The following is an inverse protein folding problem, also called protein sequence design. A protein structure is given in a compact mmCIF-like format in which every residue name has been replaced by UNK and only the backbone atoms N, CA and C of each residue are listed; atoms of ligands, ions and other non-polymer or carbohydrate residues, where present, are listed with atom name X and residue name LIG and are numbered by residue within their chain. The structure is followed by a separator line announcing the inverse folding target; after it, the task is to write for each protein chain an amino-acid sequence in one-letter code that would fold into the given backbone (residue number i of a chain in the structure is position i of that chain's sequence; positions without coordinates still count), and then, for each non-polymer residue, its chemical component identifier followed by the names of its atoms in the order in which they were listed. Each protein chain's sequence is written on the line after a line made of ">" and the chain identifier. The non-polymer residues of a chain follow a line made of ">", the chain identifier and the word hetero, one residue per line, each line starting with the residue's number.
data_IF_615917056785
#
_entry.id   IF_615917056785
#
_cell.length_a   1.000
_cell.length_b   1.000
_cell.length_c   1.000
_cell.angle_alpha   90.00
_cell.angle_beta   90.00
_cell.angle_gamma   90.00
#
_symmetry.space_group_name_H-M   'P 1'
#
loop_
_entity.id
_entity.type
_entity.pdbx_description
1 polymer ?
#
# COMPACT_ATOMS: atom_id res chain seq x y z
N UNK A 1 -0.51 28.28 7.68
CA UNK A 1 -0.78 27.29 7.15
C UNK A 1 0.61 26.39 7.29
N UNK A 2 1.11 25.72 8.60
CA UNK A 2 2.23 24.99 8.95
C UNK A 2 1.95 23.47 8.46
N UNK A 3 2.28 23.27 7.12
CA UNK A 3 2.56 21.86 6.95
C UNK A 3 2.96 20.83 8.18
N UNK A 4 2.57 19.65 8.68
CA UNK A 4 3.08 19.13 9.76
C UNK A 4 4.40 18.80 9.26
N UNK A 5 5.69 18.81 9.86
CA UNK A 5 6.84 17.81 9.46
C UNK A 5 6.11 16.26 9.62
N UNK A 6 6.02 15.41 8.62
CA UNK A 6 6.64 14.28 8.63
C UNK A 6 7.50 13.99 9.74
N UNK A 7 7.44 12.98 10.32
CA UNK A 7 8.33 12.76 10.94
C UNK A 7 8.99 10.97 10.71
N UNK A 8 10.24 11.38 10.54
CA UNK A 8 11.10 9.67 10.11
C UNK A 8 11.37 9.36 8.81
N UNK A 9 12.66 10.17 8.35
CA UNK A 9 13.31 9.50 7.31
C UNK A 9 15.26 9.41 7.42
N UNK A 10 15.04 9.46 8.91
CA UNK A 10 16.70 9.11 9.59
C UNK A 10 16.65 7.51 9.10
N UNK A 11 17.71 7.65 8.44
CA UNK A 11 18.77 5.99 7.69
C UNK A 11 19.35 5.56 9.27
N UNK A 12 18.82 4.28 8.91
CA UNK A 12 18.83 2.89 10.24
C UNK A 12 20.09 2.60 9.79
N UNK A 13 20.54 2.13 10.70
CA UNK A 13 21.59 0.82 11.23
C UNK A 13 21.44 -0.37 11.36
N UNK A 14 21.23 -1.42 10.72
CA UNK A 14 20.49 -2.78 10.98
C UNK A 14 22.06 -3.39 10.46
N UNK A 15 22.36 -4.44 11.68
CA UNK A 15 23.06 -5.65 11.35
C UNK A 15 24.67 -4.98 11.03
N UNK A 16 25.10 -3.49 10.63
CA UNK A 16 26.22 -2.95 10.25
C UNK A 16 25.89 -2.21 8.70
N UNK A 17 24.68 -2.66 8.21
CA UNK A 17 23.87 -2.10 7.14
C UNK A 17 23.57 -0.86 6.90
N UNK A 18 23.71 0.10 6.13
CA UNK A 18 22.71 1.39 6.43
C UNK A 18 20.80 0.99 5.65
N UNK A 19 20.05 1.11 6.64
CA UNK A 19 18.63 0.56 5.94
C UNK A 19 17.83 2.35 6.07
N UNK A 20 18.13 2.50 4.63
CA UNK A 20 17.12 3.78 3.82
C UNK A 20 15.40 2.92 4.07
N UNK A 21 14.83 3.92 5.19
CA UNK A 21 14.16 3.80 4.82
C UNK A 21 13.54 4.27 3.24
N UNK A 22 11.87 3.39 2.99
CA UNK A 22 11.44 4.29 1.97
C UNK A 22 10.46 5.42 2.42
N UNK A 23 10.91 6.50 1.56
CA UNK A 23 10.02 7.36 2.56
C UNK A 23 8.64 7.04 2.36
N UNK A 24 7.87 6.55 3.40
CA UNK A 24 6.37 6.33 3.57
C UNK A 24 5.11 7.79 3.12
N UNK A 25 4.94 7.37 1.97
CA UNK A 25 3.26 8.20 1.50
C UNK A 25 2.59 8.12 2.01
N UNK A 26 2.31 6.87 3.35
CA UNK A 26 0.98 7.02 4.12
C UNK A 26 1.63 7.07 5.61
N UNK A 27 1.03 8.04 6.57
CA UNK A 27 0.59 7.48 7.72
C UNK A 27 0.43 6.39 8.16
N UNK A 28 1.03 5.86 9.77
CA UNK A 28 0.21 4.65 9.87
C UNK A 28 -1.29 4.21 9.93
N UNK A 29 -1.63 4.99 10.60
CA UNK A 29 -3.14 4.96 9.96
C UNK A 29 -3.63 4.23 8.61
N UNK A 30 -3.15 4.99 7.71
CA UNK A 30 -3.36 4.74 6.32
C UNK A 30 -2.83 3.65 6.14
N UNK A 31 -2.00 3.18 6.38
CA UNK A 31 -0.95 1.90 5.96
C UNK A 31 -1.84 0.76 6.74
N UNK A 32 -2.37 0.83 8.11
CA UNK A 32 -3.42 -0.03 8.92
C UNK A 32 -4.97 0.07 8.09
N UNK A 33 -5.25 0.85 7.79
CA UNK A 33 -6.61 0.71 7.04
C UNK A 33 -6.41 0.21 5.50
N UNK A 34 -5.31 0.03 4.82
CA UNK A 34 -5.15 -0.68 3.28
C UNK A 34 -5.43 -2.81 3.46
N UNK A 35 -4.88 -2.95 4.83
CA UNK A 35 -5.44 -4.09 5.22
C UNK A 35 -6.97 -4.48 5.55
N UNK A 36 -8.03 -3.79 5.71
CA UNK A 36 -9.32 -3.55 5.47
C UNK A 36 -9.59 -3.84 3.96
N UNK A 37 -9.02 -2.92 3.56
CA UNK A 37 -10.15 -2.33 2.29
C UNK A 37 -9.12 -2.98 0.67
N UNK A 38 -7.46 -3.02 0.59
CA UNK A 38 -7.00 -2.87 -0.16
C UNK A 38 -7.27 -4.44 -0.71
N UNK A 39 -7.24 -5.10 -2.15
CA UNK A 39 -7.45 -6.28 -2.65
C UNK A 39 -6.26 -6.90 -2.92
N UNK A 40 -5.00 -6.58 -2.75
CA UNK A 40 -3.78 -7.57 -2.24
C UNK A 40 -4.35 -8.01 -0.75
N UNK A 41 -4.50 -7.74 0.19
CA UNK A 41 -4.87 -8.35 1.56
C UNK A 41 -5.63 -8.83 1.97
N UNK A 42 -7.37 -8.55 0.90
CA UNK A 42 -8.81 -8.52 1.22
C UNK A 42 -9.14 -9.50 0.16
N UNK A 43 -8.62 -9.65 -0.89
CA UNK A 43 -8.51 -10.66 -2.55
C UNK A 43 -10.33 -10.22 -3.14
N UNK A 44 -10.63 -9.06 -2.21
CA UNK A 44 -11.74 -7.72 -2.98
C UNK A 44 -11.93 -6.65 -3.30
N UNK A 45 -12.37 -6.33 -4.76
CA UNK A 45 -12.42 -5.16 -4.86
C UNK A 45 -13.44 -4.09 -4.14
N UNK A 46 -12.42 -2.87 -3.00
CA UNK A 46 -13.30 -1.70 -2.44
C UNK A 46 -14.54 -1.78 -3.14
N UNK A 47 -15.00 -1.35 -4.23
CA UNK A 47 -16.41 -0.75 -4.86
C UNK A 47 -16.93 -1.84 -5.00
N UNK A 48 -16.70 -2.79 -5.86
CA UNK A 48 -17.36 -3.74 -6.21
C UNK A 48 -18.34 -4.98 -5.06
N UNK A 49 -17.13 -5.47 -4.46
CA UNK A 49 -16.65 -6.45 -3.48
C UNK A 49 -16.38 -7.71 -4.60
N UNK A 50 -16.36 -7.54 -4.96
CA UNK A 50 -16.03 -8.98 -6.58
C UNK A 50 -14.77 -9.24 -5.92
N UNK A 51 -14.56 -11.14 -6.17
CA UNK A 51 -13.76 -11.21 -5.77
C UNK A 51 -12.45 -11.38 -7.12
N UNK A 52 -11.27 -10.94 -6.65
CA UNK A 52 -9.94 -10.60 -7.30
C UNK A 52 -8.95 -11.71 -7.19
N UNK A 53 -8.69 -12.45 -8.10
CA UNK A 53 -8.05 -13.71 -7.77
C UNK A 53 -6.63 -13.48 -7.58
N UNK A 54 -5.74 -14.43 -7.34
CA UNK A 54 -4.47 -14.67 -6.60
C UNK A 54 -3.90 -15.05 -7.75
N UNK A 55 -2.74 -14.23 -8.56
CA UNK A 55 -2.32 -15.11 -9.94
C UNK A 55 -0.31 -15.84 -8.91
N UNK A 56 -0.23 -16.58 -10.15
CA UNK A 56 1.13 -17.19 -10.00
C UNK A 56 1.74 -16.93 -11.26
N UNK A 57 2.72 -15.82 -11.49
CA UNK A 57 3.77 -15.35 -10.19
C UNK A 57 2.22 -14.09 -10.19
N UNK A 58 2.88 -13.81 -9.06
CA UNK A 58 2.25 -13.17 -7.70
C UNK A 58 1.48 -11.54 -8.82
N UNK A 59 0.35 -11.37 -9.26
CA UNK A 59 -0.36 -9.97 -9.70
C UNK A 59 0.62 -8.56 -9.29
N UNK A 60 1.21 -7.98 -10.28
CA UNK A 60 1.22 -6.83 -9.63
C UNK A 60 0.27 -5.38 -9.81
N UNK A 61 -0.51 -5.55 -10.18
CA UNK A 61 -1.33 -4.56 -10.65
C UNK A 61 -2.91 -4.79 -9.75
N UNK A 62 -3.50 -3.77 -8.77
CA UNK A 62 -4.64 -4.69 -8.27
C UNK A 62 -5.83 -4.31 -8.84
N UNK A 63 -5.84 -3.33 -10.20
CA UNK A 63 -7.11 -2.84 -10.70
C UNK A 63 -8.36 -3.95 -10.54
N UNK A 64 -9.44 -3.49 -10.94
CA UNK A 64 -10.87 -4.10 -11.22
C UNK A 64 -11.48 -3.87 -12.38
N UNK A 65 -11.53 -5.05 -13.39
CA UNK A 65 -11.63 -5.34 -14.18
C UNK A 65 -13.64 -5.09 -14.46
N UNK A 66 -13.95 -5.41 -13.25
CA UNK A 66 -15.55 -5.35 -13.74
C UNK A 66 -16.07 -3.69 -13.53
N UNK A 67 -15.63 -3.15 -11.99
CA UNK A 67 -16.19 -1.70 -11.92
C UNK A 67 -15.01 -0.46 -12.45
N UNK A 68 -13.94 -1.08 -12.74
CA UNK A 68 -13.08 -0.10 -13.32
C UNK A 68 -12.46 0.62 -12.17
N UNK A 69 -11.87 0.17 -11.05
CA UNK A 69 -11.63 0.78 -10.19
C UNK A 69 -10.15 0.49 -10.15
N UNK A 70 -9.13 1.32 -9.86
CA UNK A 70 -7.91 1.37 -10.27
C UNK A 70 -6.84 1.53 -8.91
N UNK A 71 -5.69 0.90 -8.74
CA UNK A 71 -5.08 0.72 -7.70
C UNK A 71 -3.83 2.11 -8.34
N UNK A 72 -4.21 3.21 -7.67
CA UNK A 72 -3.71 4.32 -8.28
C UNK A 72 -2.15 4.40 -7.61
N UNK A 73 -2.15 3.45 -6.42
CA UNK A 73 -1.07 4.05 -5.41
C UNK A 73 0.52 3.98 -6.33
N UNK A 74 0.60 3.91 -7.15
CA UNK A 74 2.36 4.17 -7.32
C UNK A 74 2.91 5.32 -7.03
#
# INVERSE_FOLDING_TARGET
>A
MTDPEMPGNDPAVYAGELVIQPVQRWTREQQLALLDWHPMFTGRCPNCERTILQTHPARVNWDCEQCGWKDDLV
#
